data_IF_627826730767
#
_entry.id   IF_627826730767
#
_cell.length_a   1.000
_cell.length_b   1.000
_cell.length_c   1.000
_cell.angle_alpha   90.00
_cell.angle_beta   90.00
_cell.angle_gamma   90.00
#
_symmetry.space_group_name_H-M   'P 1'
#
loop_
_entity.id
_entity.type
_entity.pdbx_description
1 polymer ?
#
# COMPACT_ATOMS: atom_id res chain seq x y z
N UNK A 1 13.34 -4.47 8.31
CA UNK A 1 14.89 -5.30 8.04
C UNK A 1 15.10 -5.46 6.62
N UNK A 2 16.51 -5.50 6.45
CA UNK A 2 17.16 -4.97 5.20
C UNK A 2 17.20 -6.38 3.95
N UNK A 3 16.37 -7.64 4.65
CA UNK A 3 16.70 -8.79 3.82
C UNK A 3 15.26 -9.28 3.39
N UNK A 4 14.00 -8.60 3.51
CA UNK A 4 12.69 -9.24 3.37
C UNK A 4 12.14 -9.66 4.66
N UNK A 5 13.00 -10.36 5.79
CA UNK A 5 12.04 -10.92 6.92
C UNK A 5 11.35 -10.34 7.41
N UNK A 6 10.58 -11.21 8.38
CA UNK A 6 9.03 -10.69 9.23
C UNK A 6 9.52 -11.58 10.00
N UNK A 7 9.53 -10.27 11.41
CA UNK A 7 9.32 -11.08 12.83
C UNK A 7 8.26 -10.83 13.39
N UNK A 8 7.77 -11.37 14.17
CA UNK A 8 6.66 -11.37 15.21
C UNK A 8 7.11 -11.13 16.51
N UNK A 9 6.88 -10.25 17.24
CA UNK A 9 7.22 -10.26 18.56
C UNK A 9 5.83 -9.78 19.54
N UNK A 10 5.83 -10.94 20.89
CA UNK A 10 4.49 -10.53 21.98
C UNK A 10 5.46 -9.38 22.73
N UNK A 11 4.59 -8.10 22.64
CA UNK A 11 4.95 -7.26 23.57
C UNK A 11 4.84 -7.30 25.19
N UNK A 12 4.41 -8.33 25.17
CA UNK A 12 4.11 -8.89 26.90
C UNK A 12 5.80 -9.67 27.12
N UNK A 13 6.59 -10.19 26.20
CA UNK A 13 8.19 -10.77 26.23
C UNK A 13 8.86 -10.27 25.08
N UNK A 14 9.67 -9.35 25.11
CA UNK A 14 10.10 -8.74 24.10
C UNK A 14 11.79 -9.55 24.28
N UNK A 15 11.98 -10.25 24.79
CA UNK A 15 13.45 -10.90 25.42
C UNK A 15 14.00 -11.76 23.29
N UNK A 16 13.14 -11.93 22.79
CA UNK A 16 13.07 -12.86 21.58
C UNK A 16 12.18 -12.70 20.57
N UNK A 17 11.99 -12.92 19.58
CA UNK A 17 11.13 -12.87 18.22
C UNK A 17 10.28 -14.19 18.61
N UNK A 18 9.27 -14.32 18.74
CA UNK A 18 8.31 -15.27 18.95
C UNK A 18 8.34 -16.20 17.41
N UNK A 19 8.34 -15.23 16.22
CA UNK A 19 8.29 -15.84 15.34
C UNK A 19 9.20 -15.21 14.40
N UNK A 20 10.32 -16.34 13.09
CA UNK A 20 10.80 -15.41 12.11
C UNK A 20 10.62 -16.41 10.75
N UNK A 21 10.30 -15.42 9.77
CA UNK A 21 10.11 -15.89 8.56
C UNK A 21 11.24 -14.96 7.74
N UNK A 22 11.63 -15.88 7.14
CA UNK A 22 11.64 -15.60 5.51
C UNK A 22 11.05 -14.89 4.01
N UNK A 23 11.55 -13.62 3.76
CA UNK A 23 10.58 -13.09 2.77
C UNK A 23 10.96 -14.09 1.53
N UNK A 24 10.02 -14.36 0.41
CA UNK A 24 9.94 -14.75 -0.78
C UNK A 24 11.56 -14.15 -1.56
N UNK A 25 12.01 -12.62 -1.05
CA UNK A 25 13.42 -12.29 -1.60
C UNK A 25 13.92 -11.83 -0.17
N UNK A 26 15.15 -10.67 -0.70
CA UNK A 26 15.59 -10.60 -0.04
C UNK A 26 15.74 -9.09 0.15
N UNK A 27 14.68 -8.46 -0.65
CA UNK A 27 14.42 -7.16 -0.78
C UNK A 27 13.65 -6.52 0.75
N UNK A 28 13.58 -5.62 1.23
CA UNK A 28 13.12 -4.78 2.27
C UNK A 28 11.32 -4.72 2.10
N UNK A 29 10.69 -5.17 3.37
CA UNK A 29 9.29 -5.12 3.21
C UNK A 29 9.09 -3.30 3.54
N UNK A 30 8.76 -2.76 3.05
CA UNK A 30 8.36 -1.33 3.55
C UNK A 30 7.12 -0.78 4.04
N UNK A 31 6.10 -1.84 3.36
CA UNK A 31 4.62 -1.55 4.23
C UNK A 31 4.19 -3.09 4.87
N UNK A 32 3.55 -3.36 6.02
CA UNK A 32 2.83 -4.16 6.34
C UNK A 32 1.49 -4.39 6.68
N UNK A 33 0.36 -4.77 6.59
CA UNK A 33 -0.93 -4.45 7.23
C UNK A 33 -1.37 -6.11 7.97
N UNK A 34 -2.04 -6.09 9.03
CA UNK A 34 -2.55 -7.23 9.28
C UNK A 34 -4.14 -7.06 8.34
N UNK A 35 -4.51 -8.39 8.15
CA UNK A 35 -5.53 -8.83 7.73
C UNK A 35 -6.31 -9.32 8.75
N UNK A 36 -7.97 -8.90 8.77
CA UNK A 36 -8.69 -9.81 9.83
C UNK A 36 -9.44 -10.89 8.66
N UNK A 37 -9.59 -12.03 9.90
CA UNK A 37 -9.90 -12.86 8.82
C UNK A 37 -11.64 -13.04 9.43
N UNK A 38 -12.54 -12.81 8.53
CA UNK A 38 -13.96 -13.21 8.73
C UNK A 38 -14.05 -14.53 9.46
N UNK A 39 -13.81 -15.60 9.32
CA UNK A 39 -13.84 -16.93 9.69
C UNK A 39 -14.23 -16.89 11.07
N UNK A 40 -15.42 -17.57 11.30
CA UNK A 40 -15.72 -17.66 12.64
C UNK A 40 -14.79 -18.94 13.70
N UNK A 41 -13.67 -19.34 13.15
CA UNK A 41 -12.95 -20.64 13.19
C UNK A 41 -11.77 -19.64 13.95
N UNK A 42 -11.89 -19.59 15.41
CA UNK A 42 -10.00 -19.34 15.98
C UNK A 42 -9.22 -20.41 15.58
N UNK A 43 -8.83 -20.68 14.12
CA UNK A 43 -7.59 -20.83 13.71
C UNK A 43 -5.99 -20.79 14.17
N UNK A 44 -6.34 -19.54 15.07
CA UNK A 44 -4.60 -18.91 15.36
C UNK A 44 -3.91 -18.38 14.60
N UNK A 45 -4.34 -18.65 13.26
CA UNK A 45 -3.27 -17.92 12.15
C UNK A 45 -3.61 -16.44 12.03
N UNK A 46 -2.75 -15.62 11.90
CA UNK A 46 -2.67 -14.39 11.51
C UNK A 46 -2.51 -13.78 10.26
N UNK A 47 -3.27 -13.50 9.09
CA UNK A 47 -2.90 -13.08 7.81
C UNK A 47 -2.20 -11.64 7.80
N UNK A 48 -1.16 -11.81 7.06
CA UNK A 48 -0.53 -10.08 7.07
C UNK A 48 -0.30 -10.15 5.73
N UNK A 49 -0.52 -8.53 5.03
CA UNK A 49 -0.89 -8.62 3.35
C UNK A 49 0.91 -7.06 3.40
N UNK A 50 1.82 -7.82 2.80
CA UNK A 50 3.43 -6.81 2.62
C UNK A 50 3.27 -6.33 1.33
N UNK A 51 4.41 -5.16 1.54
CA UNK A 51 4.69 -4.66 0.50
C UNK A 51 6.31 -4.65 0.29
N UNK A 52 7.08 -4.85 -0.78
CA UNK A 52 8.33 -5.45 -1.59
C UNK A 52 8.53 -4.59 -2.87
N UNK A 53 9.72 -4.27 -3.14
CA UNK A 53 10.02 -3.72 -4.45
C UNK A 53 9.54 -4.72 -5.53
N UNK A 54 9.52 -6.28 -5.14
CA UNK A 54 8.99 -7.37 -6.34
C UNK A 54 7.22 -7.26 -6.48
N UNK A 55 6.16 -6.38 -5.64
CA UNK A 55 5.28 -6.77 -5.35
C UNK A 55 4.48 -6.91 -4.04
N UNK A 56 3.10 -7.21 -3.96
CA UNK A 56 2.58 -7.59 -2.87
C UNK A 56 2.58 -9.17 -2.32
N UNK A 57 3.06 -9.56 -1.17
CA UNK A 57 2.71 -10.63 -0.27
C UNK A 57 1.99 -11.01 0.45
N UNK A 58 1.23 -12.49 0.45
CA UNK A 58 0.42 -12.44 1.58
C UNK A 58 1.33 -13.46 2.43
N UNK A 59 1.02 -13.27 4.02
CA UNK A 59 1.67 -14.42 4.83
C UNK A 59 0.83 -15.05 5.71
N UNK A 60 0.89 -16.24 5.59
CA UNK A 60 -0.19 -16.76 7.08
C UNK A 60 1.03 -17.44 8.29
N UNK A 61 0.88 -16.45 9.27
CA UNK A 61 1.42 -16.44 10.73
C UNK A 61 0.84 -17.46 11.61
N UNK A 62 1.66 -18.56 12.02
CA UNK A 62 1.18 -19.06 13.44
C UNK A 62 1.65 -20.53 12.21
N UNK A 63 1.76 -21.09 11.20
CA UNK A 63 2.01 -22.40 9.81
C UNK A 63 3.33 -22.37 9.75
N UNK A 64 3.93 -22.69 10.19
CA UNK A 64 5.61 -22.71 10.56
C UNK A 64 6.15 -23.34 9.00
N UNK A 65 5.47 -23.58 8.14
CA UNK A 65 5.91 -24.46 7.07
C UNK A 65 5.53 -23.80 5.35
N UNK A 66 4.52 -22.73 6.20
CA UNK A 66 3.65 -21.83 4.85
C UNK A 66 5.01 -20.87 4.38
N UNK A 67 4.96 -20.33 2.65
CA UNK A 67 5.79 -19.21 2.65
C UNK A 67 4.90 -18.40 2.07
N UNK A 68 5.64 -17.43 2.53
CA UNK A 68 4.82 -16.20 1.83
C UNK A 68 4.32 -16.39 0.33
N UNK A 69 3.26 -15.85 -0.28
CA UNK A 69 2.64 -16.27 -1.68
C UNK A 69 2.86 -14.57 -2.14
N UNK A 70 3.27 -14.41 -3.56
CA UNK A 70 3.38 -13.61 -4.10
C UNK A 70 1.90 -13.28 -4.49
N UNK A 71 1.02 -12.10 -4.99
CA UNK A 71 0.24 -11.46 -5.47
C UNK A 71 0.06 -11.49 -6.95
N UNK A 72 0.01 -12.84 -7.71
CA UNK A 72 0.00 -12.73 -8.96
C UNK A 72 -0.27 -11.44 -9.73
N UNK A 73 -1.57 -11.26 -9.79
CA UNK A 73 -2.04 -9.74 -10.03
C UNK A 73 -1.40 -8.57 -9.76
N UNK A 74 -0.47 -8.70 -9.49
CA UNK A 74 0.62 -7.31 -9.60
C UNK A 74 2.15 -7.95 -10.07
N UNK A 75 2.47 -8.90 -10.72
CA UNK A 75 3.72 -9.29 -10.87
C UNK A 75 3.90 -8.40 -12.13
N UNK A 76 5.15 -7.73 -13.02
CA UNK A 76 5.83 -7.29 -13.82
C UNK A 76 4.91 -5.36 -13.74
N UNK A 77 4.13 -5.46 -13.01
CA UNK A 77 3.92 -4.01 -12.77
C UNK A 77 5.00 -2.92 -12.48
N UNK A 78 6.34 -2.93 -12.26
CA UNK A 78 7.27 -2.19 -12.08
C UNK A 78 7.83 -2.66 -10.49
N UNK A 79 8.21 -1.57 -10.38
CA UNK A 79 8.90 -2.05 -8.69
C UNK A 79 7.66 -1.60 -7.64
N UNK A 80 7.53 -1.96 -6.94
CA UNK A 80 6.42 -1.37 -6.01
C UNK A 80 6.65 -0.57 -4.53
N UNK A 81 6.04 0.38 -4.71
CA UNK A 81 6.95 1.82 -3.56
C UNK A 81 5.47 2.51 -2.66
N UNK A 82 4.56 1.71 -3.06
CA UNK A 82 3.41 1.74 -1.78
C UNK A 82 2.27 1.04 -1.65
N UNK A 83 1.53 0.56 -0.93
CA UNK A 83 0.49 0.18 -0.76
C UNK A 83 -0.83 0.69 0.25
N UNK A 84 -1.63 0.50 0.14
CA UNK A 84 -2.73 0.98 0.70
C UNK A 84 -3.77 -0.24 0.99
N UNK A 85 -3.84 -0.05 1.76
CA UNK A 85 -5.36 -1.24 2.45
C UNK A 85 -7.02 -0.81 3.25
N UNK A 86 -7.55 -1.28 2.80
CA UNK A 86 -9.00 -0.79 3.53
C UNK A 86 -9.67 -1.97 3.81
N UNK A 87 -9.63 -2.70 5.21
CA UNK A 87 -10.33 -3.32 5.61
C UNK A 87 -11.78 -3.60 5.64
N UNK A 88 -12.48 -3.13 5.60
CA UNK A 88 -14.48 -2.94 5.56
C UNK A 88 -14.13 -3.11 4.19
N UNK A 89 -14.28 -2.70 3.07
CA UNK A 89 -14.03 -2.87 1.34
C UNK A 89 -13.24 -3.86 1.14
N UNK A 90 -12.50 -4.31 1.51
CA UNK A 90 -10.98 -5.53 1.25
C UNK A 90 -10.43 -4.54 -0.06
N UNK A 91 -10.17 -3.31 0.20
CA UNK A 91 -9.70 -3.24 -1.15
C UNK A 91 -8.02 -2.96 -1.21
N UNK A 92 -7.44 -2.77 -2.10
CA UNK A 92 -6.14 -2.91 -1.86
C UNK A 92 -5.32 -1.97 -3.15
N UNK A 93 -5.09 -0.96 -2.73
CA UNK A 93 -4.08 0.27 -3.90
C UNK A 93 -2.80 -0.11 -3.74
N UNK A 94 -2.02 -0.80 -4.66
CA UNK A 94 -0.57 -0.61 -5.10
C UNK A 94 0.04 0.16 -5.91
N UNK A 95 1.20 1.43 -5.78
CA UNK A 95 1.42 2.04 -6.71
C UNK A 95 2.97 1.62 -6.72
N UNK A 96 3.10 1.13 -8.39
CA UNK A 96 4.39 1.33 -9.11
C UNK A 96 5.29 2.20 -9.62
N UNK A 97 6.45 2.38 -9.83
CA UNK A 97 7.51 2.97 -10.73
C UNK A 97 7.95 1.96 -11.81
N UNK A 98 8.15 2.43 -13.10
CA UNK A 98 8.82 2.00 -14.19
C UNK A 98 10.20 0.85 -13.25
N UNK A 99 10.49 -0.01 -13.62
CA UNK A 99 11.78 -1.13 -13.56
C UNK A 99 12.99 0.17 -14.41
N UNK A 100 14.23 0.24 -13.87
CA UNK A 100 14.95 0.78 -14.58
C UNK A 100 15.70 -0.11 -15.39
N UNK A 101 15.30 -0.29 -16.92
CA UNK A 101 15.68 -1.56 -17.76
C UNK A 101 17.27 -0.37 -17.91
N UNK A 102 18.47 -1.04 -17.83
CA UNK A 102 19.40 -0.21 -18.34
C UNK A 102 19.25 -1.14 -19.92
N UNK A 103 19.01 -0.10 -20.77
CA UNK A 103 19.64 -0.69 -22.74
C UNK A 103 20.68 -1.34 -22.41
N UNK A 104 20.45 -2.54 -23.10
CA UNK A 104 21.65 -3.54 -23.64
C UNK A 104 22.58 -2.66 -24.50
N UNK A 105 23.72 -2.48 -24.84
CA UNK A 105 24.86 -2.32 -25.16
C UNK A 105 24.99 -2.36 -26.44
N UNK A 106 23.84 -2.73 -27.15
CA UNK A 106 23.40 -2.91 -29.05
C UNK A 106 22.43 -1.96 -29.53
N UNK A 107 22.37 -0.50 -29.30
CA UNK A 107 21.59 0.30 -30.64
C UNK A 107 21.76 1.71 -29.64
N UNK A 108 22.56 2.06 -29.56
CA UNK A 108 22.80 3.79 -29.48
C UNK A 108 22.36 4.25 -30.86
N UNK A 109 21.37 4.68 -30.84
CA UNK A 109 20.46 5.29 -32.44
C UNK A 109 19.79 6.87 -30.81
N UNK A 110 20.61 7.92 -31.15
CA UNK A 110 20.48 9.09 -30.66
C UNK A 110 19.21 9.67 -30.26
N UNK A 111 18.72 9.97 -28.88
CA UNK A 111 17.78 10.58 -28.56
C UNK A 111 18.47 11.06 -27.08
N UNK A 112 19.14 12.13 -27.41
CA UNK A 112 19.76 12.69 -26.34
C UNK A 112 18.31 14.26 -25.74
N UNK A 113 18.44 13.12 -24.91
CA UNK A 113 17.36 14.34 -24.16
C UNK A 113 18.05 15.17 -23.01
N UNK A 114 18.22 16.24 -22.44
CA UNK A 114 19.06 16.77 -21.50
C UNK A 114 18.72 15.72 -20.34
N UNK A 115 19.08 15.91 -19.07
CA UNK A 115 18.39 16.02 -17.71
C UNK A 115 18.08 17.28 -17.73
N UNK A 116 16.84 17.45 -17.31
CA UNK A 116 15.57 18.47 -17.53
C UNK A 116 15.62 18.88 -15.73
N UNK A 117 17.06 19.45 -15.46
CA UNK A 117 16.98 20.29 -13.85
C UNK A 117 15.98 21.56 -14.41
N UNK A 118 14.51 21.17 -13.49
CA UNK A 118 13.97 21.89 -12.80
C UNK A 118 12.92 21.33 -12.29
N UNK A 119 12.66 21.22 -10.98
CA UNK A 119 11.35 20.35 -10.20
C UNK A 119 10.75 19.34 -10.35
N UNK A 120 11.37 18.38 -9.26
CA UNK A 120 10.81 17.01 -9.08
C UNK A 120 10.93 15.73 -9.50
N UNK A 121 12.05 15.14 -9.18
CA UNK A 121 12.67 13.56 -9.90
C UNK A 121 10.85 12.99 -9.63
N UNK A 122 9.98 13.04 -10.74
CA UNK A 122 8.73 12.01 -10.76
C UNK A 122 9.46 11.45 -11.74
N UNK A 123 8.45 10.10 -11.89
CA UNK A 123 7.96 8.91 -12.79
C UNK A 123 7.33 9.03 -13.84
N UNK A 124 6.64 8.59 -14.49
CA UNK A 124 5.71 7.84 -15.19
C UNK A 124 5.35 6.85 -14.22
N UNK A 125 4.33 6.17 -13.41
CA UNK A 125 3.84 5.27 -12.58
C UNK A 125 2.96 4.63 -12.83
N UNK A 126 2.25 3.90 -12.23
CA UNK A 126 1.01 3.35 -11.92
C UNK A 126 0.57 3.25 -10.62
N UNK A 127 -0.67 3.17 -10.72
CA UNK A 127 -1.72 3.03 -9.09
C UNK A 127 -2.44 1.48 -9.91
N UNK A 128 -2.54 0.32 -9.21
CA UNK A 128 -2.95 -0.94 -9.48
C UNK A 128 -4.01 -1.12 -8.26
N UNK A 129 -5.02 -1.33 -8.75
CA UNK A 129 -6.61 -1.66 -7.38
C UNK A 129 -6.62 -3.49 -7.77
N UNK A 130 -6.23 -4.04 -6.82
CA UNK A 130 -7.03 -5.09 -6.12
C UNK A 130 -7.45 -5.39 -5.33
N UNK A 131 -8.96 -6.22 -5.41
CA UNK A 131 -10.02 -6.82 -4.73
C UNK A 131 -9.49 -8.17 -3.64
N UNK A 132 -9.56 -8.05 -2.59
CA UNK A 132 -9.25 -9.07 -1.51
C UNK A 132 -10.77 -10.09 -1.63
N UNK A 133 -10.36 -11.27 -2.05
CA UNK A 133 -11.72 -12.49 -1.51
C UNK A 133 -11.36 -13.15 -0.88
N UNK A 134 -11.09 -13.04 0.58
CA UNK A 134 -11.17 -13.79 1.10
C UNK A 134 -9.21 -14.38 1.04
N UNK A 135 -8.87 -15.64 0.49
CA UNK A 135 -7.37 -15.80 0.28
C UNK A 135 -6.74 -15.40 -1.09
N UNK A 136 -7.97 -15.29 -2.15
CA UNK A 136 -7.12 -15.01 -3.78
C UNK A 136 -7.77 -13.40 -3.69
N UNK A 137 -6.90 -12.64 -4.51
CA UNK A 137 -7.24 -11.16 -4.85
C UNK A 137 -7.17 -11.25 -6.52
N UNK A 138 -8.18 -10.23 -7.24
CA UNK A 138 -8.20 -9.93 -8.07
C UNK A 138 -8.17 -8.86 -8.50
N UNK A 139 -7.53 -8.64 -9.66
CA UNK A 139 -7.12 -6.70 -10.14
C UNK A 139 -8.08 -6.19 -10.75
N UNK A 140 -8.98 -5.30 -10.00
CA UNK A 140 -9.85 -4.38 -10.83
C UNK A 140 -9.55 -3.24 -11.89
N UNK A 141 -8.46 -2.90 -11.68
CA UNK A 141 -8.03 -2.01 -12.59
C UNK A 141 -6.63 -1.24 -12.46
N UNK A 142 -6.57 -0.26 -13.36
CA UNK A 142 -4.66 0.44 -13.26
C UNK A 142 -5.01 2.05 -13.76
N UNK A 143 -4.44 2.57 -13.26
CA UNK A 143 -4.43 4.10 -13.83
C UNK A 143 -2.86 4.49 -13.56
N UNK A 144 -2.42 5.08 -14.90
CA UNK A 144 -1.17 5.99 -14.86
C UNK A 144 -1.05 7.46 -13.65
N UNK A 145 0.13 6.92 -13.15
CA UNK A 145 0.34 8.54 -12.13
C UNK A 145 1.72 8.58 -12.40
N UNK A 146 1.44 10.40 -11.67
CA UNK A 146 3.21 10.67 -11.28
C UNK A 146 4.03 10.45 -9.95
N UNK A 147 4.89 9.50 -9.93
CA UNK A 147 5.22 8.89 -9.04
C UNK A 147 6.46 9.53 -8.38
N UNK A 148 6.68 9.11 -7.24
CA UNK A 148 8.89 9.00 -7.16
C UNK A 148 9.34 8.56 -7.39
N UNK A 149 10.54 8.83 -8.12
CA UNK A 149 11.38 7.63 -8.76
C UNK A 149 12.15 7.35 -7.82
N UNK A 150 12.57 7.89 -6.77
CA UNK A 150 13.39 7.76 -5.74
C UNK A 150 12.69 7.17 -4.26
N UNK A 151 12.19 8.05 -3.57
CA UNK A 151 11.20 7.95 -2.34
C UNK A 151 9.92 6.77 -2.16
N UNK A 152 10.01 6.07 -1.63
CA UNK A 152 8.56 5.25 -1.06
C UNK A 152 7.64 6.47 -0.72
N UNK A 153 6.49 7.02 -1.32
CA UNK A 153 5.43 7.56 -1.05
C UNK A 153 4.72 6.88 -0.05
N UNK A 154 3.47 7.42 0.29
CA UNK A 154 2.73 6.97 1.67
C UNK A 154 1.03 7.40 1.09
N UNK A 155 0.37 6.58 0.64
CA UNK A 155 -1.21 6.49 0.46
C UNK A 155 -2.08 5.59 1.33
N UNK A 156 -3.35 6.44 1.27
CA UNK A 156 -4.39 5.81 2.15
C UNK A 156 -5.53 5.41 1.44
N UNK A 157 -6.13 4.62 1.77
CA UNK A 157 -7.54 4.31 1.19
C UNK A 157 -8.54 4.85 2.04
N UNK A 158 -9.81 5.83 1.75
CA UNK A 158 -10.47 6.48 2.87
C UNK A 158 -12.47 5.72 2.41
N UNK A 159 -12.58 5.51 3.50
CA UNK A 159 -13.88 4.96 3.92
C UNK A 159 -15.01 6.30 3.90
N UNK A 160 -15.69 6.33 2.86
CA UNK A 160 -16.78 7.45 2.53
C UNK A 160 -18.03 6.99 3.03
N UNK A 161 -19.11 7.92 3.00
CA UNK A 161 -20.38 7.50 3.22
C UNK A 161 -21.30 6.75 1.85
N UNK A 162 -21.78 5.95 2.54
CA UNK A 162 -22.99 4.82 1.60
C UNK A 162 -21.82 4.46 0.91
N UNK A 163 -21.04 3.63 1.77
CA UNK A 163 -19.91 2.09 1.15
C UNK A 163 -18.79 2.75 -0.09
N UNK A 164 -18.81 4.00 -0.80
CA UNK A 164 -18.04 4.53 -1.38
C UNK A 164 -16.69 4.51 -0.62
N UNK A 165 -15.49 4.45 -1.38
CA UNK A 165 -14.24 4.75 -1.13
C UNK A 165 -13.34 5.24 -1.97
N UNK A 166 -12.23 6.06 -1.65
CA UNK A 166 -11.34 6.80 -2.13
C UNK A 166 -10.02 6.86 -2.40
N UNK A 167 -9.03 6.63 -3.01
CA UNK A 167 -7.88 6.43 -3.14
C UNK A 167 -6.96 8.03 -2.35
N UNK A 168 -6.14 8.04 -1.68
CA UNK A 168 -5.63 9.16 -1.24
C UNK A 168 -4.51 9.25 -1.52
N UNK A 169 -3.52 9.72 -2.80
CA UNK A 169 -1.78 9.82 -3.13
C UNK A 169 -1.47 11.13 -3.22
N UNK A 170 -0.12 11.33 -2.49
CA UNK A 170 0.96 12.72 -3.65
C UNK A 170 0.86 12.63 -5.38
N UNK A 171 0.85 13.60 -5.50
CA UNK A 171 0.84 13.27 -7.58
C UNK A 171 2.40 14.33 -7.38
N UNK A 172 3.48 13.49 -7.72
CA UNK A 172 4.60 13.98 -7.34
C UNK A 172 4.75 15.29 -8.55
N UNK A 173 4.38 15.68 -9.75
CA UNK A 173 4.49 16.71 -10.40
C UNK A 173 3.78 17.98 -9.94
N UNK A 174 2.66 17.56 -9.04
CA UNK A 174 1.89 19.10 -9.18
C UNK A 174 2.40 19.13 -7.08
N UNK A 175 3.03 18.23 -6.42
CA UNK A 175 2.81 18.22 -4.86
C UNK A 175 1.36 17.85 -4.51
N UNK A 176 0.60 17.78 -4.78
CA UNK A 176 -0.75 18.09 -4.12
C UNK A 176 -1.11 16.43 -3.68
N UNK A 177 -1.89 16.64 -3.01
CA UNK A 177 -2.54 15.44 -2.48
C UNK A 177 -3.94 15.16 -3.63
N UNK A 178 -4.27 13.94 -3.86
CA UNK A 178 -5.11 13.90 -5.10
C UNK A 178 -6.23 12.46 -4.44
N UNK A 179 -7.23 12.46 -4.80
CA UNK A 179 -8.18 11.30 -4.37
C UNK A 179 -9.12 11.37 -5.84
N UNK A 180 -8.82 9.37 -6.11
CA UNK A 180 -9.43 9.11 -6.78
C UNK A 180 -10.69 7.79 -6.53
N UNK A 181 -11.58 8.03 -7.34
CA UNK A 181 -13.18 7.00 -6.40
C UNK A 181 -12.29 5.77 -7.11
N UNK A 182 -13.08 5.04 -6.20
CA UNK A 182 -12.57 3.55 -6.24
C UNK A 182 -14.08 2.63 -6.56
N UNK A 183 -14.45 1.74 -7.54
CA UNK A 183 -13.28 1.24 -8.02
C UNK A 183 -12.26 1.42 -9.10
N UNK A 184 -12.71 2.87 -10.10
CA UNK A 184 -12.61 3.56 -11.43
C UNK A 184 -11.35 3.83 -11.47
N UNK A 185 -10.82 4.37 -10.22
CA UNK A 185 -9.83 4.78 -10.21
C UNK A 185 -9.86 6.30 -10.63
N UNK A 186 -10.99 6.57 -10.88
CA UNK A 186 -10.63 8.02 -11.51
C UNK A 186 -10.68 9.41 -10.00
N UNK A 187 -9.61 10.44 -11.39
CA UNK A 187 -9.93 11.51 -10.42
C UNK A 187 -10.61 12.38 -10.03
N UNK A 188 -10.94 12.67 -8.94
CA UNK A 188 -12.06 13.36 -8.10
C UNK A 188 -11.84 14.61 -7.76
N UNK A 189 -11.05 14.83 -6.42
CA UNK A 189 -10.53 16.01 -6.45
C UNK A 189 -8.66 16.16 -5.78
N UNK A 190 -8.62 17.24 -5.46
CA UNK A 190 -7.48 17.65 -5.47
C UNK A 190 -7.28 18.26 -3.85
N UNK A 191 -6.38 18.45 -2.93
CA UNK A 191 -6.07 19.55 -1.56
C UNK A 191 -4.27 19.59 -2.39
N UNK A 192 -4.71 21.17 -2.65
CA UNK A 192 -3.58 22.12 -2.86
C UNK A 192 -2.49 21.47 -1.67
N UNK A 193 -0.71 21.57 -2.08
CA UNK A 193 0.09 22.04 -1.04
C UNK A 193 0.86 22.15 -1.47
N UNK A 194 2.02 23.31 -0.80
CA UNK A 194 3.10 24.37 -0.63
C UNK A 194 4.40 23.32 -1.00
N UNK A 195 4.29 22.11 -0.06
CA UNK A 195 5.10 20.93 -0.23
C UNK A 195 4.97 19.82 -0.59
N UNK A 196 6.24 19.37 -0.97
CA UNK A 196 5.78 17.66 -1.24
C UNK A 196 5.09 16.79 -0.35
N UNK A 197 4.10 16.07 -0.71
CA UNK A 197 3.17 14.93 -0.09
C UNK A 197 4.02 13.63 0.49
N UNK A 198 4.76 13.80 1.45
CA UNK A 198 5.42 12.77 2.61
C UNK A 198 4.39 11.74 3.30
N UNK A 199 3.02 12.32 4.00
CA UNK A 199 2.45 11.19 4.65
C UNK A 199 1.66 11.77 4.68
N UNK A 200 0.29 10.73 4.64
CA UNK A 200 -1.00 10.42 3.98
C UNK A 200 -1.60 9.79 5.18
N UNK A 201 -2.44 10.16 6.06
CA UNK A 201 -3.49 9.60 7.26
C UNK A 201 -4.78 10.70 7.23
N UNK A 202 -5.48 9.19 7.74
CA UNK A 202 -7.19 9.74 7.61
C UNK A 202 -7.92 9.75 8.85
N UNK A 203 -8.55 10.30 9.29
CA UNK A 203 -9.67 9.91 10.25
C UNK A 203 -10.99 9.81 9.96
N UNK A 204 -11.67 8.97 10.48
CA UNK A 204 -13.06 9.29 10.00
C UNK A 204 -13.65 9.88 11.16
N UNK A 205 -14.05 10.74 11.10
CA UNK A 205 -15.32 11.53 12.10
C UNK A 205 -16.19 10.92 12.22
N UNK A 206 -16.54 9.44 13.00
CA UNK A 206 -17.79 9.25 12.83
C UNK A 206 -18.48 10.35 14.07
N UNK A 207 -19.69 11.30 13.76
CA UNK A 207 -20.48 12.43 14.33
C UNK A 207 -21.27 11.22 15.64
N UNK A 208 -20.54 11.58 16.75
CA UNK A 208 -21.55 10.68 18.23
C UNK A 208 -22.96 11.15 17.86
N UNK A 209 -23.76 10.48 17.34
CA UNK A 209 -25.26 11.17 17.52
C UNK A 209 -26.15 10.57 17.73
N UNK A 210 -25.77 9.08 18.68
CA UNK A 210 -26.98 8.46 19.28
C UNK A 210 -26.42 7.39 20.87
N UNK A 211 -25.68 8.81 21.66
CA UNK A 211 -25.52 8.68 22.70
C UNK A 211 -26.64 9.36 23.81
N UNK A 212 -27.67 8.58 23.68
CA UNK A 212 -28.94 8.96 25.35
C UNK A 212 -27.87 8.96 26.18
N UNK A 213 -28.03 10.93 26.51
CA UNK A 213 -27.73 11.34 28.00
C UNK A 213 -27.96 10.35 29.23
N UNK A 214 -27.18 9.48 29.77
CA UNK A 214 -27.43 9.54 31.54
C UNK A 214 -26.02 10.28 31.98
N UNK A 215 -25.84 11.60 32.27
CA UNK A 215 -24.86 11.79 33.30
C UNK A 215 -25.42 11.29 34.87
N UNK A 216 -24.10 11.00 35.50
CA UNK A 216 -24.61 10.10 36.73
C UNK A 216 -22.88 10.93 37.60
N UNK A 217 -23.26 11.53 38.23
CA UNK A 217 -22.18 12.67 39.71
C UNK A 217 -21.39 12.05 40.02
N UNK A 218 -19.87 12.50 40.06
CA UNK A 218 -18.61 11.80 41.40
C UNK A 218 -19.57 12.10 42.55
N UNK A 219 -19.29 11.05 43.02
CA UNK A 219 -18.23 11.00 45.02
C UNK A 219 -18.09 10.52 44.98
#
# INVERSE_FOLDING_TARGET
>A
MQNGMVLVFDLRQTVSALELRNGLTCNPVHTIYSLSDDSTVHSGLKRLLTASSVGLCQWNIGDAHEQPILITDTVNQGVCISLAYCPSGDNVVATFRPKVEMPDETSISQLSQPPSSDMGNHVQGSHVLVKRLGSIYQKLGSTSANVPGIRLPKSTILELEDSNSAFACGDEATSNLVLRGLPSLTFTQFLQSYHPIRDVKYTALRRPGDLLFHPVPVL
#
